data_IF_088543201595
#
_entry.id   IF_088543201595
#
_cell.length_a   1.000
_cell.length_b   1.000
_cell.length_c   1.000
_cell.angle_alpha   90.00
_cell.angle_beta   90.00
_cell.angle_gamma   90.00
#
_symmetry.space_group_name_H-M   'P 1'
#
loop_
_entity.id
_entity.type
_entity.pdbx_description
1 polymer ?
#
# COMPACT_ATOMS: atom_id res chain seq x y z
N UNK A 1 13.62 6.51 13.15
CA UNK A 1 11.61 7.03 13.12
C UNK A 1 11.77 8.01 11.79
N UNK A 2 12.46 9.04 11.65
CA UNK A 2 12.01 10.34 10.77
C UNK A 2 12.01 9.90 9.20
N UNK A 3 13.78 8.86 9.22
CA UNK A 3 13.99 8.84 8.16
C UNK A 3 13.51 7.66 7.45
N UNK A 4 12.50 6.43 8.22
CA UNK A 4 12.11 5.44 7.60
C UNK A 4 10.65 5.79 6.61
N UNK A 5 10.41 7.56 7.97
CA UNK A 5 8.88 7.92 7.34
C UNK A 5 9.02 8.76 6.01
N UNK A 6 10.47 9.12 6.00
CA UNK A 6 10.56 10.13 5.14
C UNK A 6 10.79 9.21 3.41
N UNK A 7 11.27 8.22 3.93
CA UNK A 7 11.37 7.30 2.82
C UNK A 7 9.79 6.57 2.23
N UNK A 8 9.39 6.29 3.41
CA UNK A 8 7.68 5.56 3.22
C UNK A 8 7.10 6.68 1.94
N UNK A 9 7.14 7.91 2.99
CA UNK A 9 6.36 9.16 1.83
C UNK A 9 7.13 9.47 0.69
N UNK A 10 8.18 9.33 0.36
CA UNK A 10 9.02 9.44 -0.72
C UNK A 10 8.69 8.52 -1.95
N UNK A 11 8.59 7.43 -1.03
CA UNK A 11 8.36 5.68 -2.08
C UNK A 11 6.41 6.29 -2.49
N UNK A 12 5.72 6.82 -1.49
CA UNK A 12 4.41 7.27 -2.26
C UNK A 12 4.08 8.06 -3.12
N UNK A 13 5.02 9.17 -3.17
CA UNK A 13 5.31 10.46 -4.35
C UNK A 13 5.45 9.73 -5.32
N UNK A 14 6.67 9.20 -5.59
CA UNK A 14 7.45 8.38 -6.82
C UNK A 14 6.11 7.24 -7.23
N UNK A 15 5.76 6.63 -6.24
CA UNK A 15 4.53 6.02 -7.44
C UNK A 15 3.31 6.93 -7.98
N UNK A 16 2.80 7.74 -7.20
CA UNK A 16 1.95 9.00 -7.58
C UNK A 16 2.65 9.77 -9.16
N UNK A 17 3.88 9.82 -8.89
CA UNK A 17 4.25 10.73 -10.10
C UNK A 17 4.14 9.39 -11.54
N UNK A 18 4.80 7.82 -11.24
CA UNK A 18 4.53 7.40 -12.11
C UNK A 18 3.23 6.91 -12.65
N UNK A 19 2.02 7.06 -11.58
CA UNK A 19 0.69 6.79 -11.92
C UNK A 19 0.47 7.44 -13.00
N UNK A 20 0.89 8.97 -12.69
CA UNK A 20 0.27 10.24 -13.53
C UNK A 20 1.05 10.24 -15.21
N UNK A 21 2.60 10.22 -14.94
CA UNK A 21 3.00 9.77 -16.14
C UNK A 21 2.48 8.22 -16.87
N UNK A 22 2.22 7.54 -16.26
CA UNK A 22 0.99 5.99 -17.51
C UNK A 22 0.27 6.74 -17.26
N UNK A 23 -1.03 7.39 -17.06
CA UNK A 23 -2.51 7.80 -17.06
C UNK A 23 -2.00 8.90 -18.79
N UNK A 24 -0.74 9.70 -18.60
CA UNK A 24 -1.07 10.27 -19.45
C UNK A 24 -0.32 10.15 -20.80
N UNK A 25 0.11 8.73 -20.78
CA UNK A 25 0.20 7.96 -21.89
C UNK A 25 -0.26 7.00 -23.11
N UNK A 26 -1.29 6.56 -22.08
CA UNK A 26 -1.96 5.82 -22.65
C UNK A 26 -3.41 4.96 -21.78
N UNK A 27 -4.37 5.05 -22.16
CA UNK A 27 -5.95 4.40 -21.60
C UNK A 27 -5.26 3.47 -20.70
N UNK A 28 -5.78 4.15 -19.32
CA UNK A 28 -5.94 2.55 -17.94
C UNK A 28 -6.58 0.98 -18.44
N UNK A 29 -7.62 1.62 -19.05
CA UNK A 29 -8.12 -0.02 -19.12
C UNK A 29 -7.76 -0.88 -20.38
N UNK A 30 -7.33 -0.02 -21.88
CA UNK A 30 -6.69 -0.98 -22.44
C UNK A 30 -5.23 -1.26 -22.53
N UNK A 31 -4.61 -0.43 -21.48
CA UNK A 31 -3.13 -1.03 -20.82
C UNK A 31 -3.55 -2.74 -20.12
N UNK A 32 -4.33 -2.14 -19.33
CA UNK A 32 -4.41 -3.45 -18.35
C UNK A 32 -4.96 -4.68 -18.86
N UNK A 33 -5.90 -4.68 -19.77
CA UNK A 33 -6.42 -5.59 -20.59
C UNK A 33 -5.17 -6.22 -21.68
N UNK A 34 -4.16 -5.55 -21.82
CA UNK A 34 -3.09 -5.98 -22.74
C UNK A 34 -1.77 -6.73 -22.13
N UNK A 35 -1.60 -6.28 -20.51
CA UNK A 35 -1.02 -6.62 -19.46
C UNK A 35 -1.54 -8.26 -18.93
N UNK A 36 -3.03 -8.42 -18.76
CA UNK A 36 -3.59 -9.69 -18.62
C UNK A 36 -3.20 -10.48 -19.37
N UNK A 37 -3.19 -10.16 -20.98
CA UNK A 37 -2.94 -11.46 -21.64
C UNK A 37 -1.60 -12.06 -22.02
N UNK A 38 -1.04 -10.74 -20.90
CA UNK A 38 0.89 -11.18 -20.84
C UNK A 38 1.26 -12.48 -19.40
N UNK A 39 1.73 -13.02 -19.98
CA UNK A 39 1.83 -14.25 -19.09
C UNK A 39 2.46 -13.92 -17.71
N UNK A 40 3.39 -12.85 -17.80
CA UNK A 40 3.92 -12.30 -16.42
C UNK A 40 3.43 -10.70 -15.73
N UNK A 41 2.30 -10.39 -16.92
CA UNK A 41 1.25 -9.24 -16.29
C UNK A 41 0.67 -10.33 -15.39
N UNK A 42 0.06 -11.19 -15.78
CA UNK A 42 -0.82 -12.39 -15.00
C UNK A 42 0.12 -12.39 -13.40
N UNK A 43 0.85 -12.73 -13.36
CA UNK A 43 1.70 -13.12 -12.34
C UNK A 43 2.02 -11.37 -11.84
N UNK A 44 2.37 -10.31 -12.28
CA UNK A 44 2.40 -8.93 -11.74
C UNK A 44 1.49 -8.60 -10.85
N UNK A 45 0.05 -9.08 -11.80
CA UNK A 45 -1.37 -8.40 -10.88
C UNK A 45 -1.66 -9.06 -9.89
N UNK A 46 -1.23 -10.43 -10.33
CA UNK A 46 -1.39 -11.40 -9.35
C UNK A 46 -0.48 -11.23 -7.75
N UNK A 47 0.23 -10.77 -8.01
CA UNK A 47 0.99 -10.20 -6.18
C UNK A 47 1.07 -9.15 -6.09
N UNK A 48 0.53 -8.07 -7.14
CA UNK A 48 -0.24 -6.66 -6.37
C UNK A 48 -1.28 -7.06 -5.42
N UNK A 49 -2.08 -7.74 -5.82
CA UNK A 49 -3.39 -8.07 -5.24
C UNK A 49 -3.35 -8.77 -4.17
N UNK A 50 -2.28 -10.17 -3.74
CA UNK A 50 -2.20 -10.50 -3.11
C UNK A 50 -1.62 -9.68 -1.63
N UNK A 51 -0.65 -8.66 -2.39
CA UNK A 51 -0.33 -7.36 -1.39
C UNK A 51 -1.67 -6.78 -0.69
N UNK A 52 -2.40 -6.47 -1.31
CA UNK A 52 -3.43 -5.97 -1.15
C UNK A 52 -4.36 -7.05 -0.22
N UNK A 53 -4.49 -7.88 -0.12
CA UNK A 53 -4.90 -8.69 0.56
C UNK A 53 -4.13 -9.00 1.83
N UNK A 54 -3.44 -8.85 2.11
CA UNK A 54 -1.88 -9.31 3.09
C UNK A 54 -2.19 -7.62 3.40
N UNK A 55 -2.29 -6.97 3.23
CA UNK A 55 -2.19 -5.50 3.58
C UNK A 55 -3.73 -4.95 4.33
N UNK A 56 -4.51 -5.39 3.31
CA UNK A 56 -6.05 -5.23 4.28
C UNK A 56 -6.34 -6.12 5.42
N UNK A 57 -5.91 -7.29 5.11
CA UNK A 57 -5.64 -7.69 6.36
C UNK A 57 -5.32 -6.85 7.93
N UNK A 58 -3.85 -6.69 7.39
CA UNK A 58 -3.18 -6.04 8.20
C UNK A 58 -3.78 -4.28 9.04
N UNK A 59 -4.61 -3.73 8.29
CA UNK A 59 -5.25 -2.71 8.09
C UNK A 59 -6.71 -3.03 8.98
N UNK A 60 -7.09 -3.83 8.71
CA UNK A 60 -8.45 -4.93 9.64
C UNK A 60 -8.07 -5.28 11.19
N UNK A 61 -7.25 -5.90 11.18
CA UNK A 61 -6.52 -6.20 12.70
C UNK A 61 -5.79 -4.72 13.15
N UNK A 62 -4.60 -3.98 12.63
CA UNK A 62 -4.23 -2.93 13.57
C UNK A 62 -5.17 -1.91 13.83
N UNK A 63 -6.06 -1.47 12.77
CA UNK A 63 -7.04 -0.53 12.68
C UNK A 63 -8.42 -0.65 14.43
N UNK A 64 -8.08 0.13 15.47
CA UNK A 64 -9.10 0.08 16.17
C UNK A 64 -10.98 0.00 16.10
N UNK A 65 -11.01 1.33 15.10
CA UNK A 65 -12.36 1.18 14.26
C UNK A 65 -12.62 0.64 13.18
N UNK A 66 -13.34 -0.37 12.68
CA UNK A 66 -13.30 -0.96 11.23
C UNK A 66 -13.32 -0.23 10.13
N UNK A 67 -14.55 0.86 10.63
CA UNK A 67 -15.03 1.93 9.70
C UNK A 67 -13.88 2.37 9.08
N UNK A 68 -12.51 2.67 10.00
CA UNK A 68 -11.46 3.36 9.26
C UNK A 68 -10.40 2.45 8.51
N UNK A 69 -10.36 0.77 9.46
CA UNK A 69 -10.14 0.19 8.06
C UNK A 69 -10.56 -0.31 7.20
N UNK A 70 -11.81 0.05 7.13
CA UNK A 70 -12.75 -0.43 5.17
C UNK A 70 -12.33 0.97 4.61
N UNK A 71 -12.13 2.21 5.42
CA UNK A 71 -12.15 3.32 4.68
C UNK A 71 -10.42 2.96 4.28
N UNK A 72 -9.52 2.08 4.23
CA UNK A 72 -8.18 2.41 4.33
C UNK A 72 -7.96 1.14 3.33
N UNK A 73 -9.33 0.41 3.64
CA UNK A 73 -8.87 -1.26 2.46
C UNK A 73 -9.58 -0.49 0.93
N UNK A 74 -10.99 0.04 0.94
CA UNK A 74 -11.40 0.64 -0.23
C UNK A 74 -10.63 1.49 -1.12
N UNK A 75 -9.79 2.91 -0.34
CA UNK A 75 -8.83 3.40 -0.54
C UNK A 75 -7.50 3.04 -1.29
N UNK A 76 -6.93 1.69 -0.61
CA UNK A 76 -5.85 0.46 -1.52
C UNK A 76 -6.54 0.20 -2.42
N UNK A 77 -7.76 -0.32 -2.58
CA UNK A 77 -8.09 -1.13 -4.07
C UNK A 77 -8.10 0.40 -5.08
N UNK A 78 -8.19 1.37 -4.71
CA UNK A 78 -8.22 2.26 -5.93
C UNK A 78 -6.83 2.87 -6.17
N UNK A 79 -6.06 3.02 -5.00
CA UNK A 79 -5.17 4.30 -5.66
C UNK A 79 -3.87 3.22 -4.82
N UNK A 80 -4.19 1.91 -4.63
CA UNK A 80 -2.67 1.11 -4.59
C UNK A 80 -1.94 1.35 -3.40
N UNK A 81 -1.06 0.89 -3.79
CA UNK A 81 0.29 0.72 -2.46
C UNK A 81 1.09 2.36 -2.22
N UNK A 82 0.18 3.27 -2.49
CA UNK A 82 0.46 4.69 -2.10
C UNK A 82 -0.29 4.76 -1.00
N UNK A 83 -1.35 4.12 -0.93
CA UNK A 83 -1.86 4.00 0.71
C UNK A 83 -1.25 2.92 1.94
N UNK A 84 -0.89 2.31 1.62
CA UNK A 84 -0.08 0.98 2.41
C UNK A 84 0.84 2.24 2.82
N UNK A 85 1.91 2.90 1.98
CA UNK A 85 3.05 3.67 2.42
C UNK A 85 2.63 4.55 3.03
N UNK A 86 1.97 5.59 2.82
CA UNK A 86 1.32 6.41 3.85
C UNK A 86 0.38 6.26 5.24
N UNK A 87 -0.15 5.35 4.85
CA UNK A 87 -0.73 4.22 5.96
C UNK A 87 0.41 4.04 7.33
N UNK A 88 1.54 3.04 6.71
CA UNK A 88 2.29 2.66 7.65
C UNK A 88 3.44 3.69 7.73
N UNK A 89 3.50 4.91 7.19
CA UNK A 89 4.27 6.02 7.56
C UNK A 89 3.59 6.88 8.76
N UNK A 90 2.21 7.21 9.17
CA UNK A 90 1.63 7.51 9.84
C UNK A 90 1.68 5.99 10.94
N UNK A 91 1.55 5.00 10.90
CA UNK A 91 1.48 4.53 12.40
C UNK A 91 2.87 3.98 12.82
N UNK A 92 3.82 4.44 12.10
CA UNK A 92 5.25 3.53 12.17
C UNK A 92 5.75 4.31 13.76
N UNK A 93 5.38 5.24 14.26
CA UNK A 93 6.17 5.40 15.65
C UNK A 93 4.83 4.88 16.63
N UNK A 94 3.97 4.71 16.58
CA UNK A 94 3.16 3.86 17.93
C UNK A 94 3.69 2.60 17.18
N UNK A 95 4.05 1.95 16.02
CA UNK A 95 4.09 0.92 15.97
C UNK A 95 5.43 0.08 16.33
N UNK A 96 6.60 0.90 16.37
CA UNK A 96 7.68 0.81 16.97
C UNK A 96 7.53 0.95 18.53
N UNK A 97 7.08 2.06 18.86
CA UNK A 97 6.67 1.94 20.39
C UNK A 97 5.78 0.53 20.77
N UNK A 98 4.98 0.36 20.53
CA UNK A 98 4.57 -1.49 20.86
C UNK A 98 5.20 -2.37 20.69
N UNK A 99 6.33 -2.26 19.81
CA UNK A 99 7.37 -3.41 19.27
C UNK A 99 8.50 -3.48 20.57
N UNK A 100 8.87 -2.28 20.93
CA UNK A 100 9.93 -1.97 21.80
C UNK A 100 9.33 -2.08 23.30
N UNK A 101 8.34 -1.93 23.34
CA UNK A 101 7.86 -2.54 24.87
C UNK A 101 7.62 -4.09 24.98
N UNK A 102 7.18 -4.70 24.14
CA UNK A 102 6.58 -6.29 24.26
C UNK A 102 8.07 -6.57 24.68
N UNK A 103 9.48 -6.62 23.46
CA UNK A 103 10.63 -7.08 24.00
C UNK A 103 11.27 -6.43 24.87
N UNK A 104 11.06 -5.87 25.74
CA UNK A 104 11.68 -5.19 26.85
C UNK A 104 10.90 -6.14 28.31
N UNK A 105 9.50 -6.87 28.08
CA UNK A 105 8.47 -7.51 28.94
C UNK A 105 9.17 -8.93 28.76
N UNK A 106 9.77 -9.32 27.91
CA UNK A 106 10.09 -10.88 27.89
C UNK A 106 11.75 -10.90 28.10
#
# INVERSE_FOLDING_TARGET
MRIWRAILIAAALVLVALIIRAALAEDMIAAFIRIGDDPWGVVTFSDLYLGFAVTSTLFWIAEPRKLHAAGFILALLILGNIVSAIWLAWKLPALAQRLASTARAT
#
